data_IF_804749474045
#
_entry.id   IF_804749474045
#
_cell.length_a   1.000
_cell.length_b   1.000
_cell.length_c   1.000
_cell.angle_alpha   90.00
_cell.angle_beta   90.00
_cell.angle_gamma   90.00
#
_symmetry.space_group_name_H-M   'P 1'
#
loop_
_entity.id
_entity.type
_entity.pdbx_description
1 polymer ?
#
# COMPACT_ATOMS: atom_id res chain seq x y z
N UNK A 1 11.49 7.84 83.41
CA UNK A 1 10.87 7.90 82.01
C UNK A 1 11.87 8.57 80.98
N UNK A 2 12.33 8.24 80.55
CA UNK A 2 12.58 8.47 78.89
C UNK A 2 13.36 7.40 78.03
N UNK A 3 13.21 7.23 76.62
CA UNK A 3 13.98 6.92 75.26
C UNK A 3 13.55 5.12 75.29
N UNK A 4 12.30 5.03 74.80
CA UNK A 4 11.94 3.69 74.03
C UNK A 4 11.78 3.49 72.63
N UNK A 5 11.78 5.19 72.53
CA UNK A 5 11.03 5.74 71.40
C UNK A 5 12.15 5.65 69.62
N UNK A 6 13.15 5.71 70.23
CA UNK A 6 14.62 5.80 69.51
C UNK A 6 15.14 4.70 68.62
N UNK A 7 14.76 3.67 68.92
CA UNK A 7 14.89 2.07 68.71
C UNK A 7 14.59 1.57 67.55
N UNK A 8 13.56 2.42 67.04
CA UNK A 8 12.44 1.81 66.10
C UNK A 8 13.04 2.46 64.94
N UNK A 9 13.10 3.93 64.99
CA UNK A 9 13.48 5.08 64.03
C UNK A 9 14.39 4.53 62.87
N UNK A 10 15.74 3.19 63.36
CA UNK A 10 16.50 3.48 62.76
C UNK A 10 16.08 2.44 61.62
N UNK A 11 15.73 1.22 61.63
CA UNK A 11 15.08 0.18 61.40
C UNK A 11 14.05 0.63 59.81
N UNK A 12 13.23 1.41 60.46
CA UNK A 12 12.37 2.13 59.73
C UNK A 12 12.90 3.12 58.56
N UNK A 13 14.12 3.61 58.52
CA UNK A 13 14.73 4.87 57.94
C UNK A 13 15.73 4.12 56.97
N UNK A 14 16.13 3.12 57.50
CA UNK A 14 16.71 1.63 56.55
C UNK A 14 16.00 1.01 55.70
N UNK A 15 15.07 0.83 56.23
CA UNK A 15 13.85 0.18 55.15
C UNK A 15 13.29 1.01 53.97
N UNK A 16 13.21 2.29 54.32
CA UNK A 16 12.79 3.56 53.91
C UNK A 16 13.78 4.05 52.66
N UNK A 17 14.81 3.96 53.00
CA UNK A 17 16.09 3.94 52.11
C UNK A 17 16.83 2.89 51.26
N UNK A 18 16.23 1.62 51.52
CA UNK A 18 16.35 0.33 50.39
C UNK A 18 15.16 0.20 49.11
N UNK A 19 14.16 0.66 49.94
CA UNK A 19 13.04 1.03 49.03
C UNK A 19 13.03 1.95 47.60
N UNK A 20 13.64 2.93 48.30
CA UNK A 20 13.87 3.98 47.45
C UNK A 20 15.42 3.31 46.53
N UNK A 21 16.13 2.40 46.46
CA UNK A 21 16.85 1.62 45.99
C UNK A 21 16.42 0.77 45.43
N UNK A 22 15.36 0.18 45.41
CA UNK A 22 14.31 -0.87 45.16
C UNK A 22 13.49 0.09 43.45
N UNK A 23 13.42 0.90 43.22
CA UNK A 23 12.55 1.60 42.34
C UNK A 23 13.40 1.46 40.74
N UNK A 24 14.79 1.26 40.68
CA UNK A 24 15.07 1.08 39.52
C UNK A 24 14.84 -0.46 38.97
N UNK A 25 14.29 -1.28 39.36
CA UNK A 25 13.93 -2.43 38.81
C UNK A 25 12.05 -2.61 38.29
N UNK A 26 11.67 -1.43 39.06
CA UNK A 26 9.96 -1.52 38.36
C UNK A 26 9.43 -1.76 37.01
N UNK A 27 8.79 -2.76 36.88
CA UNK A 27 8.29 -2.99 35.20
C UNK A 27 7.46 -1.17 34.33
N UNK A 28 8.64 -1.45 33.35
CA UNK A 28 8.66 0.14 32.66
C UNK A 28 8.23 -0.53 30.86
N UNK A 29 7.89 0.16 30.22
CA UNK A 29 7.27 -0.55 29.11
C UNK A 29 8.15 -0.15 28.20
N UNK A 30 9.70 0.90 28.30
CA UNK A 30 10.18 0.84 27.21
C UNK A 30 11.44 1.93 28.19
N UNK A 31 12.35 2.98 26.94
CA UNK A 31 13.34 3.67 27.37
C UNK A 31 12.72 4.99 28.10
N UNK A 32 13.21 5.59 29.21
CA UNK A 32 12.37 6.85 29.17
C UNK A 32 13.20 7.92 28.32
N UNK A 33 12.23 9.56 28.38
CA UNK A 33 12.96 10.34 27.37
C UNK A 33 14.32 10.78 27.54
N UNK A 34 14.51 10.50 29.13
CA UNK A 34 16.46 10.83 29.21
C UNK A 34 17.07 9.90 28.77
N UNK A 35 17.14 8.46 28.59
CA UNK A 35 16.96 7.72 28.25
C UNK A 35 17.58 7.55 26.56
N UNK A 36 16.63 7.91 25.43
CA UNK A 36 16.18 8.43 24.62
C UNK A 36 17.71 9.56 23.89
N UNK A 37 17.47 10.32 25.06
CA UNK A 37 18.58 11.57 24.25
C UNK A 37 20.01 11.21 25.01
N UNK A 38 20.09 10.57 26.07
CA UNK A 38 21.19 9.90 26.50
C UNK A 38 21.58 8.60 24.89
N UNK A 39 21.21 7.87 24.40
CA UNK A 39 21.36 7.50 23.18
C UNK A 39 21.86 8.41 22.06
N UNK A 40 22.00 9.30 22.64
CA UNK A 40 22.01 10.31 21.02
C UNK A 40 23.94 9.98 20.64
N UNK A 41 24.09 10.86 19.48
CA UNK A 41 25.12 10.71 18.42
C UNK A 41 26.04 11.80 19.23
N UNK A 42 25.05 13.01 19.96
CA UNK A 42 26.02 13.64 20.74
C UNK A 42 26.69 13.57 22.20
N UNK A 43 26.08 11.68 22.57
CA UNK A 43 26.51 11.67 23.81
C UNK A 43 26.69 10.38 23.56
N UNK A 44 28.01 10.42 22.72
CA UNK A 44 28.52 8.27 21.92
C UNK A 44 27.23 7.56 21.60
N UNK A 45 26.01 7.87 21.46
CA UNK A 45 25.44 6.97 21.04
C UNK A 45 25.15 6.56 19.36
N UNK A 46 24.65 5.78 19.11
CA UNK A 46 24.06 5.24 17.00
C UNK A 46 22.94 6.23 16.73
N UNK A 47 22.15 6.89 17.35
CA UNK A 47 21.32 7.73 16.49
C UNK A 47 21.04 8.95 16.73
N UNK A 48 20.25 10.10 15.52
CA UNK A 48 20.30 11.42 15.80
C UNK A 48 18.47 11.52 16.55
N UNK A 49 19.20 12.95 17.74
CA UNK A 49 17.71 13.18 18.26
C UNK A 49 16.78 14.48 17.80
N UNK A 50 16.26 14.79 16.88
CA UNK A 50 16.35 15.86 16.55
C UNK A 50 14.27 16.36 16.54
N UNK A 51 14.09 17.54 17.11
CA UNK A 51 12.93 17.79 17.34
C UNK A 51 12.46 18.42 16.36
N UNK A 52 11.41 18.24 15.78
CA UNK A 52 10.25 18.14 14.58
C UNK A 52 10.00 20.00 14.90
N UNK A 53 10.10 20.73 13.10
CA UNK A 53 10.18 21.62 13.02
C UNK A 53 9.17 22.37 12.03
N UNK A 54 8.85 23.03 11.24
CA UNK A 54 8.35 23.04 9.68
C UNK A 54 9.39 23.01 8.41
N UNK A 55 11.08 22.87 9.67
CA UNK A 55 11.78 22.79 8.38
C UNK A 55 11.76 21.19 8.11
N UNK A 56 12.09 20.72 8.81
CA UNK A 56 11.93 19.41 9.20
C UNK A 56 10.86 18.10 8.78
N UNK A 57 9.58 18.73 9.33
CA UNK A 57 8.85 18.46 8.16
C UNK A 57 8.78 18.72 6.71
N UNK A 58 8.92 19.40 6.43
CA UNK A 58 8.77 19.54 5.16
C UNK A 58 10.37 18.96 4.56
N UNK A 59 11.47 18.59 5.09
CA UNK A 59 12.56 17.68 4.91
C UNK A 59 11.94 16.22 4.53
N UNK A 60 10.99 15.99 5.70
CA UNK A 60 10.52 14.64 5.79
C UNK A 60 9.54 14.01 4.77
N UNK A 61 8.62 15.18 4.41
CA UNK A 61 7.47 14.79 3.53
C UNK A 61 7.27 14.46 2.21
N UNK A 62 8.86 13.59 2.04
CA UNK A 62 9.00 12.77 0.74
C UNK A 62 8.03 11.54 0.49
N UNK A 63 7.23 11.42 -0.42
CA UNK A 63 6.72 10.31 -0.24
C UNK A 63 7.08 9.48 -1.74
N UNK A 64 6.66 8.36 -1.51
CA UNK A 64 7.50 7.74 -2.91
C UNK A 64 6.43 7.50 -3.86
N UNK A 65 6.84 8.84 -5.61
CA UNK A 65 5.97 9.07 -5.92
C UNK A 65 5.40 8.19 -6.63
N UNK A 66 4.46 6.79 -6.92
CA UNK A 66 3.94 5.58 -7.39
C UNK A 66 3.66 6.87 -8.51
N UNK A 67 3.82 5.85 -9.57
CA UNK A 67 3.40 6.76 -11.46
C UNK A 67 4.13 5.82 -11.97
N UNK A 68 3.62 5.99 -13.41
CA UNK A 68 3.88 5.51 -14.76
C UNK A 68 5.19 5.96 -15.42
N UNK A 69 6.12 5.41 -15.82
CA UNK A 69 6.93 5.91 -16.70
C UNK A 69 6.44 6.48 -17.88
N UNK A 70 7.11 7.52 -19.03
CA UNK A 70 7.00 7.97 -19.90
C UNK A 70 6.72 7.08 -20.72
N UNK A 71 6.99 6.16 -20.96
CA UNK A 71 6.74 4.28 -22.03
C UNK A 71 5.54 3.90 -21.88
N UNK A 72 4.89 3.80 -20.34
CA UNK A 72 3.70 3.60 -20.48
C UNK A 72 2.63 4.55 -21.13
N UNK A 73 3.08 6.20 -20.43
CA UNK A 73 2.48 6.87 -20.98
C UNK A 73 2.22 7.23 -22.48
N UNK A 74 3.23 7.20 -22.82
CA UNK A 74 3.10 7.64 -24.20
C UNK A 74 2.78 6.47 -25.07
N UNK A 75 2.07 5.69 -25.01
CA UNK A 75 1.28 4.19 -25.30
C UNK A 75 0.40 4.86 -25.97
N UNK A 76 0.19 4.81 -27.30
CA UNK A 76 -0.74 5.44 -27.72
C UNK A 76 -2.08 4.32 -27.68
N UNK A 77 -3.28 4.79 -28.01
CA UNK A 77 -4.17 3.87 -27.68
C UNK A 77 -4.14 2.97 -29.07
N UNK A 78 -4.23 1.32 -29.15
CA UNK A 78 -4.51 0.23 -30.31
C UNK A 78 -5.88 0.92 -31.06
N UNK A 79 -5.62 0.98 -32.25
CA UNK A 79 -6.60 0.81 -33.06
C UNK A 79 -7.39 0.23 -32.67
N UNK A 80 -8.71 0.00 -32.48
CA UNK A 80 -9.79 -1.23 -31.83
C UNK A 80 -10.39 -1.87 -33.22
N UNK A 81 -9.67 -2.00 -34.19
CA UNK A 81 -10.30 -3.02 -35.67
C UNK A 81 -9.03 -3.56 -36.11
N UNK A 82 -7.36 -2.95 -35.20
CA UNK A 82 -6.57 -4.33 -35.56
C UNK A 82 -6.10 -5.44 -35.50
N UNK A 83 -6.59 -6.45 -36.28
CA UNK A 83 -6.78 -7.88 -35.79
C UNK A 83 -5.50 -8.25 -35.65
N UNK A 84 -4.82 -9.17 -34.55
CA UNK A 84 -4.00 -10.05 -34.20
C UNK A 84 -4.37 -11.26 -34.43
N UNK A 85 -2.63 -12.08 -34.93
CA UNK A 85 -2.62 -13.13 -34.93
C UNK A 85 -3.31 -13.77 -33.39
N UNK A 86 -4.31 -15.16 -33.36
CA UNK A 86 -5.00 -15.74 -32.38
C UNK A 86 -6.71 -14.66 -32.49
N UNK A 87 -6.69 -13.86 -33.31
CA UNK A 87 -8.23 -13.56 -33.39
C UNK A 87 -8.80 -14.21 -34.18
N UNK A 88 -10.17 -14.33 -34.03
CA UNK A 88 -11.66 -15.18 -34.76
C UNK A 88 -11.82 -14.16 -35.74
N UNK A 89 -12.25 -14.25 -36.69
CA UNK A 89 -13.21 -13.80 -38.01
C UNK A 89 -14.29 -14.30 -38.09
N UNK A 90 -15.52 -13.83 -38.58
CA UNK A 90 -16.10 -14.24 -39.34
C UNK A 90 -17.19 -14.05 -40.74
N UNK A 91 -16.37 -14.79 -41.39
CA UNK A 91 -16.70 -14.77 -43.17
C UNK A 91 -17.79 -15.15 -43.68
N UNK A 92 -18.28 -14.06 -44.50
CA UNK A 92 -19.34 -14.49 -45.04
C UNK A 92 -19.43 -13.87 -46.72
N UNK A 93 -19.85 -14.83 -47.42
CA UNK A 93 -19.18 -14.42 -48.84
C UNK A 93 -20.73 -14.50 -49.72
N UNK A 94 -21.87 -13.67 -50.48
CA UNK A 94 -22.47 -13.72 -51.07
C UNK A 94 -22.07 -13.59 -52.69
N UNK A 95 -22.33 -14.50 -53.54
CA UNK A 95 -22.19 -15.00 -55.18
C UNK A 95 -23.20 -14.58 -55.56
N UNK A 96 -23.29 -13.96 -56.99
CA UNK A 96 -24.74 -13.33 -57.45
C UNK A 96 -24.72 -14.46 -58.70
N UNK A 97 -24.74 -15.45 -58.52
CA UNK A 97 -24.63 -16.74 -59.59
C UNK A 97 -25.76 -17.84 -58.84
N UNK A 98 -26.21 -18.71 -59.77
CA UNK A 98 -26.63 -19.68 -59.42
C UNK A 98 -25.42 -21.04 -60.00
N UNK A 99 -25.70 -21.73 -58.47
CA UNK A 99 -23.86 -22.47 -58.79
C UNK A 99 -22.72 -21.88 -58.25
N UNK A 100 -22.90 -20.47 -57.60
CA UNK A 100 -21.30 -20.05 -57.07
C UNK A 100 -20.30 -21.16 -56.82
N UNK A 101 -19.23 -20.81 -56.20
CA UNK A 101 -17.99 -21.50 -56.22
C UNK A 101 -18.29 -21.81 -54.79
N UNK A 102 -18.54 -21.37 -53.63
CA UNK A 102 -19.26 -21.25 -52.59
C UNK A 102 -20.26 -21.92 -52.16
N UNK A 103 -21.29 -21.35 -52.55
CA UNK A 103 -22.06 -21.52 -52.30
C UNK A 103 -23.08 -22.68 -52.81
N UNK A 104 -23.92 -23.42 -52.14
CA UNK A 104 -24.13 -25.16 -52.27
C UNK A 104 -25.79 -24.73 -53.18
N UNK A 105 -26.54 -25.64 -53.88
CA UNK A 105 -27.49 -25.68 -55.11
C UNK A 105 -28.69 -24.75 -54.40
N UNK A 106 -28.94 -23.90 -53.31
CA UNK A 106 -29.94 -23.76 -52.66
C UNK A 106 -29.85 -22.14 -51.91
N UNK A 107 -28.59 -21.67 -52.14
CA UNK A 107 -28.42 -20.75 -51.30
C UNK A 107 -27.00 -19.86 -52.14
N UNK A 108 -27.85 -18.66 -52.43
CA UNK A 108 -26.26 -17.63 -52.85
C UNK A 108 -25.82 -16.65 -51.58
N UNK A 109 -25.39 -17.88 -50.48
CA UNK A 109 -24.60 -17.13 -49.41
C UNK A 109 -23.97 -18.57 -49.15
N UNK A 110 -22.79 -17.99 -48.29
CA UNK A 110 -22.01 -18.92 -48.07
C UNK A 110 -20.96 -18.13 -46.93
N UNK A 111 -21.45 -19.17 -45.76
CA UNK A 111 -20.97 -18.34 -44.37
C UNK A 111 -19.97 -19.36 -44.04
N UNK A 112 -18.66 -18.96 -43.90
CA UNK A 112 -17.20 -20.01 -43.59
C UNK A 112 -16.89 -19.84 -42.17
N UNK A 113 -17.72 -19.53 -40.68
CA UNK A 113 -17.88 -19.96 -39.66
C UNK A 113 -16.71 -18.93 -39.35
N UNK A 114 -16.12 -19.81 -38.41
CA UNK A 114 -15.36 -18.89 -37.72
C UNK A 114 -13.44 -19.39 -38.18
N UNK A 115 -13.20 -18.30 -38.69
CA UNK A 115 -11.59 -18.57 -39.30
C UNK A 115 -10.92 -18.03 -38.11
N UNK A 116 -9.33 -18.66 -37.70
CA UNK A 116 -8.78 -18.19 -36.79
C UNK A 116 -7.76 -17.91 -37.38
N UNK A 117 -7.00 -16.47 -37.35
CA UNK A 117 -5.84 -15.95 -37.57
C UNK A 117 -4.22 -16.87 -37.42
N UNK A 118 -3.99 -17.15 -38.23
CA UNK A 118 -2.79 -18.24 -37.64
C UNK A 118 -1.51 -17.05 -37.17
N UNK A 119 -0.53 -17.90 -36.11
CA UNK A 119 0.29 -17.21 -35.74
C UNK A 119 1.74 -16.47 -36.07
N UNK A 120 1.38 -16.78 -37.44
CA UNK A 120 2.07 -15.59 -38.43
C UNK A 120 1.06 -14.55 -39.20
N UNK A 121 -0.10 -14.33 -38.55
CA UNK A 121 -1.28 -13.26 -38.97
C UNK A 121 -1.83 -13.42 -40.31
N UNK A 122 -2.31 -14.59 -40.85
CA UNK A 122 -2.73 -14.79 -41.79
C UNK A 122 -4.11 -16.21 -41.76
N UNK A 123 -5.26 -15.88 -42.56
CA UNK A 123 -5.98 -16.32 -42.62
C UNK A 123 -6.41 -17.04 -44.43
N UNK A 124 -6.51 -18.52 -44.04
CA UNK A 124 -7.07 -18.88 -45.15
C UNK A 124 -8.73 -19.13 -45.83
N UNK A 125 -8.85 -18.04 -47.11
CA UNK A 125 -10.22 -18.04 -47.48
C UNK A 125 -10.06 -19.57 -49.04
N UNK A 126 -11.01 -20.45 -48.75
CA UNK A 126 -11.04 -20.93 -49.98
C UNK A 126 -11.20 -19.69 -51.60
N UNK A 127 -10.72 -20.33 -52.83
CA UNK A 127 -10.13 -20.03 -53.99
C UNK A 127 -9.57 -18.83 -53.72
N UNK A 128 -9.88 -17.68 -52.90
CA UNK A 128 -8.52 -16.30 -52.66
C UNK A 128 -7.69 -16.56 -51.69
N UNK A 129 -7.38 -18.02 -51.55
CA UNK A 129 -5.81 -18.68 -50.59
C UNK A 129 -6.00 -17.76 -49.32
N UNK A 130 -4.65 -17.31 -49.48
CA UNK A 130 -3.79 -17.36 -47.95
C UNK A 130 -3.72 -15.20 -48.16
N UNK A 131 -4.36 -15.26 -46.80
CA UNK A 131 -4.50 -13.84 -46.83
C UNK A 131 -3.94 -12.83 -45.23
N UNK A 132 -3.08 -12.25 -45.19
CA UNK A 132 -2.63 -11.01 -44.52
C UNK A 132 -3.73 -10.35 -43.65
N UNK A 133 -4.13 -11.04 -42.57
CA UNK A 133 -5.27 -10.73 -41.74
C UNK A 133 -4.65 -9.50 -40.62
N UNK A 134 -3.52 -9.90 -39.87
CA UNK A 134 -2.80 -9.27 -38.83
C UNK A 134 -2.37 -7.76 -39.44
N UNK A 135 -2.68 -7.10 -38.28
CA UNK A 135 -1.94 -5.29 -38.89
C UNK A 135 -3.43 -4.75 -40.11
N UNK A 136 -4.00 -5.63 -40.62
CA UNK A 136 -5.06 -4.84 -41.23
C UNK A 136 -6.51 -4.48 -40.01
N UNK A 137 -7.52 -3.71 -40.36
CA UNK A 137 -8.64 -4.20 -40.06
C UNK A 137 -9.48 -5.01 -40.66
N UNK A 138 -10.65 -5.03 -40.08
CA UNK A 138 -11.62 -6.33 -41.03
C UNK A 138 -12.29 -5.69 -42.46
N UNK A 139 -12.68 -4.42 -42.57
CA UNK A 139 -12.59 -3.81 -43.79
C UNK A 139 -11.21 -3.61 -44.72
N UNK A 140 -9.82 -3.94 -44.53
CA UNK A 140 -9.08 -4.02 -45.08
C UNK A 140 -8.79 -5.41 -45.85
N UNK A 141 -9.29 -6.19 -44.77
CA UNK A 141 -9.29 -7.97 -45.33
C UNK A 141 -9.97 -7.91 -45.84
N UNK A 142 -11.45 -7.38 -45.94
CA UNK A 142 -12.73 -7.18 -46.88
C UNK A 142 -12.32 -7.29 -48.31
N UNK A 143 -11.05 -6.13 -48.56
CA UNK A 143 -10.97 -5.29 -49.91
C UNK A 143 -10.15 -6.55 -50.08
N UNK A 144 -9.25 -6.95 -49.89
CA UNK A 144 -8.27 -7.96 -50.33
C UNK A 144 -8.99 -9.38 -50.74
N UNK A 145 -10.13 -9.68 -49.54
CA UNK A 145 -10.91 -11.18 -50.17
C UNK A 145 -11.47 -10.70 -51.60
N UNK A 146 -12.69 -9.65 -51.80
CA UNK A 146 -13.11 -9.30 -53.01
C UNK A 146 -12.57 -9.12 -54.11
N UNK A 147 -11.31 -8.35 -54.12
CA UNK A 147 -10.57 -8.56 -55.32
C UNK A 147 -9.85 -9.85 -55.62
N UNK A 148 -9.54 -10.91 -54.68
CA UNK A 148 -8.65 -12.52 -55.41
C UNK A 148 -10.25 -12.90 -55.78
N UNK A 149 -11.52 -12.88 -54.99
CA UNK A 149 -12.79 -13.34 -55.58
C UNK A 149 -12.66 -13.25 -56.75
N UNK A 150 -13.06 -12.08 -57.13
CA UNK A 150 -13.81 -11.06 -58.48
C UNK A 150 -12.76 -11.61 -59.48
N UNK A 151 -11.84 -12.53 -59.14
CA UNK A 151 -11.21 -13.53 -60.70
C UNK A 151 -11.69 -14.64 -60.50
N UNK A 152 -12.37 -15.22 -59.86
CA UNK A 152 -13.46 -16.77 -59.60
C UNK A 152 -14.65 -16.85 -59.79
N UNK A 153 -15.26 -15.15 -59.72
CA UNK A 153 -16.55 -15.68 -58.95
C UNK A 153 -17.12 -14.29 -59.22
N UNK A 154 -18.37 -13.80 -60.53
CA UNK A 154 -18.46 -12.31 -60.60
C UNK A 154 -19.50 -11.87 -59.51
N UNK A 155 -19.18 -10.43 -58.99
CA UNK A 155 -19.48 -9.53 -58.57
C UNK A 155 -19.88 -9.83 -56.58
N UNK A 156 -18.45 -10.80 -56.44
CA UNK A 156 -18.78 -11.35 -54.67
C UNK A 156 -18.49 -10.20 -53.68
N UNK A 157 -19.58 -10.31 -52.56
CA UNK A 157 -20.24 -9.50 -52.03
C UNK A 157 -19.34 -10.34 -50.60
N UNK A 158 -18.59 -9.73 -49.50
CA UNK A 158 -17.96 -10.55 -49.14
C UNK A 158 -18.27 -9.50 -47.33
N UNK A 159 -18.36 -9.76 -45.98
CA UNK A 159 -18.00 -9.43 -45.39
C UNK A 159 -17.32 -10.27 -43.77
N UNK A 160 -16.47 -8.79 -43.15
CA UNK A 160 -15.39 -9.89 -42.56
C UNK A 160 -15.90 -9.20 -41.12
N UNK A 161 -16.24 -10.00 -39.92
CA UNK A 161 -16.36 -9.58 -39.02
C UNK A 161 -15.88 -10.10 -37.91
N UNK A 162 -15.01 -9.50 -36.95
CA UNK A 162 -14.02 -9.69 -35.71
C UNK A 162 -15.20 -10.51 -34.78
N UNK A 163 -15.13 -11.80 -34.60
CA UNK A 163 -16.19 -12.28 -33.41
C UNK A 163 -15.11 -12.47 -32.41
N UNK A 164 -13.69 -12.40 -32.19
CA UNK A 164 -12.94 -12.77 -30.80
C UNK A 164 -12.12 -11.90 -31.10
N UNK A 165 -11.48 -10.84 -29.99
CA UNK A 165 -10.36 -10.58 -30.14
C UNK A 165 -8.90 -11.40 -29.01
N UNK A 166 -8.88 -12.75 -29.42
CA UNK A 166 -8.60 -13.63 -28.68
C UNK A 166 -7.26 -13.17 -28.75
N UNK A 167 -6.29 -12.25 -29.68
CA UNK A 167 -5.13 -12.54 -30.01
C UNK A 167 -4.08 -10.92 -28.83
N UNK A 168 -4.64 -10.55 -28.46
CA UNK A 168 -4.58 -9.29 -27.77
C UNK A 168 -5.17 -9.39 -26.74
N UNK A 169 -4.60 -9.98 -25.47
CA UNK A 169 -4.94 -10.08 -24.36
C UNK A 169 -4.62 -9.73 -22.64
N UNK A 170 -4.94 -9.38 -21.43
CA UNK A 170 -4.36 -8.80 -21.16
C UNK A 170 -4.67 -9.95 -19.43
N UNK A 171 -3.74 -10.47 -18.45
CA UNK A 171 -4.15 -10.89 -17.48
C UNK A 171 -4.16 -9.99 -16.05
N UNK A 172 -5.53 -10.00 -15.68
CA UNK A 172 -5.72 -9.30 -14.04
C UNK A 172 -5.71 -10.35 -12.91
N UNK A 173 -5.21 -9.83 -12.28
CA UNK A 173 -5.23 -10.66 -10.99
C UNK A 173 -5.09 -9.79 -9.51
N UNK A 174 -5.29 -10.82 -8.33
CA UNK A 174 -5.21 -9.81 -7.41
C UNK A 174 -6.23 -9.38 -6.77
N UNK A 175 -6.74 -8.19 -5.99
CA UNK A 175 -8.09 -7.54 -5.47
C UNK A 175 -9.02 -7.12 -6.46
N UNK A 176 -9.42 -8.14 -7.38
CA UNK A 176 -10.49 -7.91 -7.91
C UNK A 176 -11.43 -8.40 -8.44
N UNK A 177 -12.80 -7.80 -8.64
CA UNK A 177 -13.98 -9.14 -8.45
C UNK A 177 -13.80 -10.02 -9.68
N UNK A 178 -13.41 -9.58 -10.74
CA UNK A 178 -13.01 -11.06 -11.61
C UNK A 178 -12.11 -11.22 -12.12
N UNK A 179 -10.71 -12.18 -11.46
CA UNK A 179 -9.61 -12.51 -12.20
C UNK A 179 -9.51 -13.42 -13.43
N UNK A 180 -8.62 -12.74 -14.36
CA UNK A 180 -8.50 -13.68 -15.67
C UNK A 180 -8.25 -12.92 -16.83
N UNK A 181 -8.22 -13.76 -17.71
CA UNK A 181 -7.31 -12.79 -18.99
C UNK A 181 -9.02 -12.46 -19.90
N UNK A 182 -8.83 -11.16 -20.07
CA UNK A 182 -9.32 -10.31 -20.81
C UNK A 182 -9.12 -9.56 -22.23
N UNK A 183 -10.19 -9.90 -23.16
CA UNK A 183 -9.82 -9.38 -24.67
C UNK A 183 -9.45 -7.67 -24.32
N UNK A 184 -8.47 -7.58 -25.06
CA UNK A 184 -8.11 -5.40 -25.36
C UNK A 184 -9.44 -5.00 -26.86
N UNK A 185 -10.37 -4.64 -26.28
CA UNK A 185 -12.07 -3.98 -27.47
C UNK A 185 -11.80 -2.78 -27.31
N UNK A 186 -12.49 -2.33 -27.81
CA UNK A 186 -13.00 -0.71 -28.00
C UNK A 186 -12.98 -0.04 -26.93
N UNK A 187 -13.71 -0.71 -25.87
CA UNK A 187 -14.44 -0.19 -25.04
C UNK A 187 -13.25 -0.69 -23.48
N UNK A 188 -12.29 -1.81 -23.67
CA UNK A 188 -11.76 -1.56 -22.69
C UNK A 188 -9.67 -1.41 -22.81
N UNK A 189 -9.64 -0.56 -23.82
CA UNK A 189 -8.44 -0.24 -24.32
C UNK A 189 -7.60 0.45 -23.17
N UNK A 190 -7.94 1.14 -22.14
CA UNK A 190 -7.56 1.93 -21.23
C UNK A 190 -7.60 0.73 -20.11
N UNK A 191 -6.53 1.40 -18.80
CA UNK A 191 -6.11 0.92 -17.56
C UNK A 191 -7.28 0.58 -16.79
N UNK A 192 -8.48 1.39 -16.88
CA UNK A 192 -9.67 2.14 -15.70
C UNK A 192 -10.77 1.32 -16.23
N UNK A 193 -10.94 1.36 -17.94
CA UNK A 193 -11.72 0.68 -18.23
C UNK A 193 -11.65 -1.00 -18.31
N UNK A 194 -10.35 -1.52 -18.57
CA UNK A 194 -10.09 -2.94 -18.04
C UNK A 194 -10.50 -3.24 -16.58
N UNK A 195 -9.87 -2.31 -15.85
CA UNK A 195 -10.59 -2.98 -14.46
C UNK A 195 -12.04 -2.95 -14.19
N UNK A 196 -12.70 -1.69 -14.75
CA UNK A 196 -13.76 -1.79 -14.69
C UNK A 196 -14.68 -3.19 -15.34
N UNK A 197 -14.07 -3.66 -16.37
CA UNK A 197 -14.78 -4.97 -16.97
C UNK A 197 -14.58 -6.25 -16.22
N UNK A 198 -13.13 -6.16 -15.60
CA UNK A 198 -13.29 -6.78 -14.25
C UNK A 198 -14.30 -6.70 -13.52
N UNK A 199 -15.07 -6.21 -13.43
CA UNK A 199 -15.85 -6.46 -12.14
C UNK A 199 -15.65 -5.19 -11.45
N UNK A 200 -14.74 -4.25 -11.23
CA UNK A 200 -13.98 -3.09 -10.48
C UNK A 200 -13.06 -3.75 -9.14
N UNK A 201 -12.66 -3.16 -8.70
CA UNK A 201 -11.50 -3.82 -7.51
C UNK A 201 -12.30 -4.10 -5.90
N UNK A 202 -12.09 -5.13 -5.59
CA UNK A 202 -12.48 -5.81 -4.60
C UNK A 202 -12.01 -5.17 -3.02
N UNK A 203 -11.24 -4.29 -3.03
CA UNK A 203 -10.72 -3.85 -1.61
C UNK A 203 -10.92 -2.00 -1.78
N UNK A 204 -10.81 -1.62 -0.77
CA UNK A 204 -11.18 0.05 -0.19
C UNK A 204 -9.89 1.20 -1.31
N UNK A 205 -11.10 1.61 -2.35
CA UNK A 205 -10.05 2.64 -3.23
C UNK A 205 -8.77 3.44 -2.72
N UNK A 206 -8.98 3.37 -1.42
CA UNK A 206 -8.19 4.33 -0.25
C UNK A 206 -6.50 3.60 -0.77
N UNK A 207 -6.71 2.70 -0.15
CA UNK A 207 -5.18 1.62 -0.44
C UNK A 207 -4.92 1.18 -1.63
N UNK A 208 -5.72 1.05 -2.80
CA UNK A 208 -5.90 -0.08 -3.86
C UNK A 208 -4.81 0.66 -4.72
N UNK A 209 -3.71 -0.59 -4.85
CA UNK A 209 -2.65 -0.23 -5.62
C UNK A 209 -2.34 -0.98 -6.98
N UNK A 210 -2.33 -0.27 -8.09
CA UNK A 210 -2.56 -1.12 -9.47
C UNK A 210 -0.81 -1.34 -9.84
N UNK A 211 -0.60 -2.37 -10.14
CA UNK A 211 0.64 -2.86 -10.68
C UNK A 211 0.36 -3.27 -12.14
N UNK A 212 0.88 -2.48 -13.47
CA UNK A 212 1.18 -2.92 -14.76
C UNK A 212 2.86 -3.71 -15.05
N UNK A 213 2.66 -4.33 -15.40
CA UNK A 213 4.07 -5.54 -16.04
C UNK A 213 3.42 -5.63 -16.81
N UNK A 214 4.54 -4.47 -18.30
CA UNK A 214 4.80 -4.85 -19.35
C UNK A 214 6.20 -5.69 -19.85
N UNK A 215 6.52 -6.64 -20.69
CA UNK A 215 7.45 -7.35 -20.74
C UNK A 215 8.23 -7.58 -19.48
N UNK A 216 9.34 -6.48 -19.70
CA UNK A 216 10.33 -6.75 -18.33
C UNK A 216 10.04 -5.23 -17.41
N UNK A 217 8.94 -4.65 -17.74
CA UNK A 217 9.17 -3.26 -17.03
C UNK A 217 7.74 -3.48 -15.93
N UNK A 218 7.82 -2.44 -15.05
CA UNK A 218 7.21 -2.98 -14.14
C UNK A 218 6.82 -1.35 -13.49
N UNK A 219 5.94 -0.93 -13.28
CA UNK A 219 5.39 0.54 -12.81
C UNK A 219 3.73 0.36 -11.84
N UNK A 220 3.92 1.02 -10.64
CA UNK A 220 2.79 1.14 -9.82
C UNK A 220 2.25 2.62 -9.40
N UNK A 221 0.88 2.44 -9.51
CA UNK A 221 -0.02 3.70 -9.01
C UNK A 221 -0.96 3.23 -8.28
N UNK A 222 -1.55 4.27 -7.81
CA UNK A 222 -2.59 4.25 -6.42
C UNK A 222 -4.25 4.27 -7.89
N UNK A 223 -4.91 3.74 -7.09
CA UNK A 223 -6.34 3.34 -8.02
C UNK A 223 -6.88 4.93 -8.08
N UNK A 224 -7.36 5.56 -6.72
CA UNK A 224 -7.73 6.83 -7.11
C UNK A 224 -6.95 7.76 -8.03
N UNK A 225 -5.80 7.69 -7.99
CA UNK A 225 -4.77 8.83 -8.68
C UNK A 225 -5.09 8.10 -10.77
N UNK A 226 -5.73 6.83 -11.08
CA UNK A 226 -6.39 7.16 -12.54
C UNK A 226 -7.30 7.98 -12.89
N UNK A 227 -8.12 8.39 -11.53
CA UNK A 227 -9.17 9.39 -12.26
C UNK A 227 -9.01 10.76 -12.13
N UNK A 228 -7.99 11.07 -11.42
CA UNK A 228 -7.28 12.42 -10.69
C UNK A 228 -6.64 13.01 -11.29
N UNK A 229 -5.76 11.65 -12.22
CA UNK A 229 -3.94 12.00 -13.32
C UNK A 229 -4.43 11.24 -14.38
N UNK A 230 -5.39 12.10 -15.24
CA UNK A 230 -5.42 11.43 -16.99
C UNK A 230 -4.62 10.11 -17.27
N UNK A 231 -3.09 11.04 -17.61
CA UNK A 231 -2.02 10.62 -17.68
C UNK A 231 -1.56 9.15 -17.53
N UNK A 232 -2.45 8.65 -15.96
CA UNK A 232 -2.24 7.66 -15.44
C UNK A 232 -3.68 5.94 -15.83
N UNK A 233 -4.29 6.88 -16.77
CA UNK A 233 -5.15 6.01 -17.44
C UNK A 233 -4.47 5.55 -18.61
N UNK A 234 -3.66 4.86 -18.74
CA UNK A 234 -2.69 4.17 -19.83
C UNK A 234 -3.40 3.89 -20.67
N UNK A 235 -2.75 3.44 -22.07
CA UNK A 235 -3.37 2.50 -22.74
C UNK A 235 -2.71 0.97 -22.63
N UNK A 236 -3.68 0.09 -22.84
CA UNK A 236 -3.00 -1.46 -22.27
C UNK A 236 -2.52 -1.93 -24.13
N UNK A 237 -1.65 -3.17 -23.78
CA UNK A 237 -1.07 -3.86 -24.94
C UNK A 237 -1.39 -5.52 -24.48
N UNK A 238 -1.66 -5.83 -25.45
CA UNK A 238 -1.72 -7.46 -25.66
C UNK A 238 -0.30 -7.98 -24.83
N UNK A 239 -0.71 -8.86 -23.55
CA UNK A 239 0.50 -9.34 -22.96
C UNK A 239 0.87 -8.54 -21.69
N UNK A 240 -0.07 -7.66 -21.65
CA UNK A 240 0.30 -6.38 -20.12
C UNK A 240 -0.51 -7.71 -19.10
N UNK A 241 0.16 -7.58 -17.80
CA UNK A 241 -0.43 -8.21 -16.36
C UNK A 241 -0.68 -7.17 -15.59
N UNK A 242 -1.78 -7.10 -15.21
CA UNK A 242 -2.34 -5.81 -14.06
C UNK A 242 -2.82 -6.87 -12.98
N UNK A 243 -1.65 -6.39 -11.93
CA UNK A 243 -2.05 -6.71 -10.32
C UNK A 243 -2.30 -5.61 -9.41
N UNK A 244 -3.67 -6.15 -9.08
CA UNK A 244 -4.31 -4.97 -7.73
C UNK A 244 -3.79 -5.61 -6.63
N UNK A 245 -3.22 -4.60 -6.07
CA UNK A 245 -3.08 -5.25 -4.06
C UNK A 245 -3.12 -4.13 -3.20
N UNK A 246 -3.44 -4.29 -2.07
CA UNK A 246 -3.96 -3.50 -0.86
C UNK A 246 -2.37 -2.91 -0.84
N UNK A 247 -2.31 -1.59 -0.30
CA UNK A 247 -1.35 -1.16 0.29
C UNK A 247 -1.01 -2.31 1.72
N UNK A 248 0.56 -2.39 2.07
CA UNK A 248 0.66 -3.15 2.92
C UNK A 248 2.05 -2.50 4.02
N UNK A 249 2.09 -1.02 3.56
CA UNK A 249 2.56 -0.15 4.41
C UNK A 249 1.82 -0.33 5.85
N UNK A 250 2.58 -0.15 6.90
CA UNK A 250 2.31 -0.15 8.29
C UNK A 250 3.37 0.56 9.45
N UNK A 251 3.01 0.99 10.25
CA UNK A 251 4.13 1.87 11.28
C UNK A 251 3.55 1.06 12.60
N UNK A 252 4.67 0.90 13.78
CA UNK A 252 4.00 0.60 14.91
C UNK A 252 3.93 1.51 16.24
N UNK A 253 3.11 1.08 17.02
CA UNK A 253 2.82 1.91 18.05
C UNK A 253 3.08 1.50 19.46
N UNK A 254 4.01 1.99 20.18
CA UNK A 254 4.76 1.63 21.44
C UNK A 254 4.21 2.44 22.46
N UNK A 255 4.84 1.99 23.91
CA UNK A 255 4.76 2.94 25.05
C UNK A 255 3.61 3.45 25.80
N UNK A 256 3.34 4.23 25.81
CA UNK A 256 2.05 5.29 26.77
C UNK A 256 0.67 5.41 25.83
N UNK A 257 0.42 4.99 24.79
CA UNK A 257 -0.34 4.76 23.65
C UNK A 257 -1.63 4.27 24.71
N UNK A 258 -3.11 4.35 23.65
CA UNK A 258 -4.27 3.79 23.98
C UNK A 258 -3.60 2.09 23.56
N UNK A 259 -3.33 1.63 22.38
CA UNK A 259 -3.05 0.38 22.74
C UNK A 259 -1.55 0.21 21.81
N UNK A 260 -0.69 -0.49 21.91
CA UNK A 260 0.59 -1.40 21.55
C UNK A 260 0.40 -2.24 20.05
N UNK A 261 0.25 -1.65 18.80
CA UNK A 261 0.37 -2.57 17.85
C UNK A 261 0.96 -2.35 16.80
N UNK A 262 1.05 -3.39 15.56
CA UNK A 262 1.07 -2.59 14.30
C UNK A 262 0.12 -2.53 13.66
N UNK A 263 0.43 -1.27 13.08
CA UNK A 263 -1.00 -1.03 12.07
C UNK A 263 -0.49 -0.59 10.34
N UNK A 264 -1.54 -1.04 10.17
CA UNK A 264 -1.50 -0.87 8.54
C UNK A 264 -2.21 0.56 7.87
N UNK A 265 -1.57 0.95 6.88
CA UNK A 265 -1.99 2.16 6.18
C UNK A 265 -3.49 1.96 5.97
N UNK A 266 -4.28 2.80 6.37
CA UNK A 266 -5.90 3.34 5.46
C UNK A 266 -5.70 4.22 4.24
N UNK A 267 -5.09 5.18 4.48
CA UNK A 267 -5.06 6.01 3.72
C UNK A 267 -3.71 6.00 2.82
N UNK A 268 -3.77 6.96 1.43
CA UNK A 268 -1.82 6.68 0.81
C UNK A 268 -0.74 8.41 1.65
N UNK A 269 -1.71 8.55 2.95
CA UNK A 269 -0.69 9.44 3.53
C UNK A 269 -1.55 9.62 4.83
N UNK A 270 -0.28 9.27 6.19
CA UNK A 270 -1.01 9.36 7.33
C UNK A 270 0.36 10.08 8.30
N UNK A 271 -0.44 11.15 8.95
CA UNK A 271 0.02 12.14 9.78
C UNK A 271 0.61 11.59 11.41
N UNK A 272 1.80 12.25 11.92
CA UNK A 272 1.89 11.47 13.54
C UNK A 272 0.90 11.88 13.91
N UNK A 273 -0.25 12.50 13.86
CA UNK A 273 -1.34 12.92 14.76
C UNK A 273 -2.20 11.57 14.24
N UNK A 274 -2.66 11.52 13.37
CA UNK A 274 -3.71 10.78 12.97
C UNK A 274 -3.10 9.06 12.86
N UNK A 275 -1.91 8.69 12.87
CA UNK A 275 -1.30 7.60 13.88
C UNK A 275 -1.28 7.61 15.00
N UNK A 276 -1.47 8.30 15.95
CA UNK A 276 -1.47 8.31 17.12
C UNK A 276 -2.90 8.13 17.77
N UNK A 277 -4.01 8.82 16.82
CA UNK A 277 -5.54 8.81 17.40
C UNK A 277 -5.70 7.19 16.75
N UNK A 278 -5.31 6.45 15.89
CA UNK A 278 -5.84 5.45 15.19
C UNK A 278 -5.53 4.06 16.27
N UNK A 279 -4.71 4.56 17.46
CA UNK A 279 -4.41 3.24 18.56
C UNK A 279 -5.16 4.19 19.82
N UNK A 280 -5.98 4.87 19.98
CA UNK A 280 -6.72 5.28 20.97
C UNK A 280 -6.11 6.43 21.56
N UNK A 281 -4.66 7.06 21.20
CA UNK A 281 -4.95 8.14 21.41
C UNK A 281 -3.50 8.39 22.66
N UNK A 282 -2.91 9.04 23.15
CA UNK A 282 -2.23 9.03 24.11
C UNK A 282 -2.76 8.53 25.39
N UNK A 283 -1.89 7.87 26.45
CA UNK A 283 -2.57 7.53 27.38
C UNK A 283 -3.09 8.46 28.64
N UNK A 284 -4.07 9.13 29.34
CA UNK A 284 -4.01 10.47 29.78
C UNK A 284 -3.33 10.06 31.45
N UNK A 285 -3.43 9.11 31.70
CA UNK A 285 -2.90 8.59 32.96
C UNK A 285 -1.29 8.28 32.80
N UNK A 286 -0.71 7.74 31.70
CA UNK A 286 0.74 7.37 31.50
C UNK A 286 1.24 8.18 30.60
N UNK A 287 1.03 8.60 29.84
CA UNK A 287 1.91 9.56 28.86
C UNK A 287 2.35 10.94 28.73
N UNK A 288 3.89 10.84 28.59
CA UNK A 288 4.42 12.12 28.35
C UNK A 288 3.73 12.48 27.40
N UNK A 289 3.47 13.98 26.87
CA UNK A 289 3.04 14.25 25.86
C UNK A 289 4.18 15.20 25.65
N UNK A 290 5.05 15.73 25.86
CA UNK A 290 6.44 16.36 25.52
C UNK A 290 7.39 15.12 25.22
N UNK A 291 7.31 13.86 24.88
CA UNK A 291 7.90 12.68 24.74
C UNK A 291 7.51 11.73 23.86
N UNK A 292 6.87 12.63 22.86
CA UNK A 292 6.37 11.57 21.71
C UNK A 292 7.54 11.36 20.46
N UNK A 293 8.04 10.12 20.53
CA UNK A 293 8.99 10.04 19.20
C UNK A 293 8.84 9.19 17.82
N UNK A 294 9.02 10.02 16.53
CA UNK A 294 9.14 8.57 16.05
C UNK A 294 10.47 8.08 15.66
N UNK A 295 10.99 6.83 15.64
CA UNK A 295 12.04 6.64 15.17
C UNK A 295 12.33 5.82 13.82
N UNK A 296 13.72 6.32 12.74
CA UNK A 296 12.98 6.18 11.72
C UNK A 296 14.43 5.93 11.28
N UNK A 297 14.61 5.36 10.04
CA UNK A 297 16.16 4.68 9.25
C UNK A 297 15.98 5.98 7.93
N UNK A 298 16.24 7.16 8.02
CA UNK A 298 16.30 7.60 6.80
C UNK A 298 17.46 7.51 6.20
N UNK A 299 16.94 7.87 4.59
CA UNK A 299 17.97 8.07 3.74
C UNK A 299 19.18 9.32 4.20
N UNK A 300 19.94 8.84 3.28
CA UNK A 300 21.39 9.69 3.99
C UNK A 300 21.69 11.22 2.91
N UNK A 301 20.37 11.38 2.24
CA UNK A 301 20.08 12.88 1.29
C UNK A 301 18.94 13.41 3.13
N UNK A 302 18.00 12.60 2.96
CA UNK A 302 16.86 13.12 4.06
C UNK A 302 17.65 13.37 5.41
N UNK A 303 18.39 12.84 6.16
CA UNK A 303 19.13 12.61 7.28
C UNK A 303 20.27 13.99 6.78
N UNK A 304 20.74 14.27 5.50
CA UNK A 304 21.96 15.69 5.43
C UNK A 304 20.89 16.80 5.66
N UNK A 305 19.67 16.43 4.57
CA UNK A 305 18.78 17.77 4.77
C UNK A 305 18.57 17.90 6.00
N UNK A 306 17.99 17.17 6.92
CA UNK A 306 17.35 17.25 8.34
C UNK A 306 18.16 17.89 9.63
N UNK A 307 19.76 16.90 9.15
CA UNK A 307 20.64 17.44 10.08
C UNK A 307 21.72 18.92 9.94
N UNK A 308 21.81 19.55 8.70
CA UNK A 308 22.37 20.26 7.99
C UNK A 308 23.32 19.98 7.75
N UNK A 309 23.77 18.81 7.39
CA UNK A 309 24.97 18.20 7.31
C UNK A 309 24.99 17.87 5.66
N UNK A 310 26.06 17.23 4.82
CA UNK A 310 26.36 16.70 3.99
C UNK A 310 27.53 16.00 3.80
N UNK A 311 28.04 15.14 4.80
CA UNK A 311 28.90 14.47 4.92
C UNK A 311 28.53 13.02 6.11
N UNK A 312 27.04 12.67 6.02
CA UNK A 312 26.90 11.38 6.16
C UNK A 312 26.92 10.41 5.14
N UNK A 313 26.75 9.25 5.13
CA UNK A 313 27.09 8.00 4.39
C UNK A 313 25.91 7.00 4.77
N UNK A 314 25.32 6.63 3.82
CA UNK A 314 24.62 5.69 4.16
C UNK A 314 22.92 5.54 4.93
N UNK A 315 22.54 5.07 5.25
CA UNK A 315 21.11 5.52 6.08
C UNK A 315 21.65 5.69 7.82
N UNK A 316 20.69 6.51 8.26
CA UNK A 316 21.53 7.15 9.52
C UNK A 316 19.75 6.69 10.46
N UNK A 317 20.02 6.38 11.50
CA UNK A 317 18.77 6.42 12.45
C UNK A 317 18.52 7.38 12.88
N UNK A 318 17.27 8.39 12.85
CA UNK A 318 16.99 9.39 13.79
C UNK A 318 15.78 8.79 14.31
N UNK A 319 15.79 9.69 15.32
CA UNK A 319 14.81 9.81 16.47
C UNK A 319 13.85 11.41 16.69
N UNK A 320 12.98 11.71 15.88
CA UNK A 320 12.03 12.58 15.65
C UNK A 320 10.94 12.89 17.08
N UNK A 321 11.32 14.16 17.58
CA UNK A 321 10.59 14.13 18.77
C UNK A 321 9.71 15.46 18.48
N UNK A 322 8.34 14.72 19.13
CA UNK A 322 6.83 15.59 18.91
C UNK A 322 6.74 16.04 20.46
N UNK A 323 6.85 17.37 20.05
CA UNK A 323 6.23 18.12 21.95
C UNK A 323 4.71 18.57 21.56
N UNK A 324 3.69 17.66 22.18
CA UNK A 324 2.59 17.76 21.59
C UNK A 324 1.66 19.11 22.77
N UNK A 325 2.93 19.60 24.27
CA UNK A 325 2.13 20.81 24.81
C UNK A 325 2.69 21.58 24.52
N UNK A 326 3.10 21.87 23.39
CA UNK A 326 3.18 23.32 22.34
C UNK A 326 2.22 23.64 21.56
N UNK A 327 1.96 25.38 21.61
CA UNK A 327 0.66 25.37 20.73
C UNK A 327 0.71 24.74 19.47
N UNK A 328 1.86 24.79 19.33
CA UNK A 328 2.54 24.51 17.65
C UNK A 328 2.64 23.11 17.48
N UNK A 329 2.86 22.21 18.52
CA UNK A 329 3.43 20.92 18.56
C UNK A 329 1.85 19.78 17.78
N UNK A 330 0.89 20.32 17.97
CA UNK A 330 0.22 19.43 17.55
C UNK A 330 0.02 19.57 15.89
N UNK A 331 0.09 21.01 14.93
CA UNK A 331 0.21 21.64 14.01
C UNK A 331 1.32 20.50 13.35
N UNK A 332 2.57 20.56 14.39
CA UNK A 332 3.66 19.80 13.68
C UNK A 332 3.16 18.41 13.68
N UNK A 333 2.68 17.97 14.09
CA UNK A 333 2.19 16.21 14.36
C UNK A 333 1.31 16.42 13.41
N UNK A 334 0.27 17.30 12.83
CA UNK A 334 -0.77 17.17 11.76
C UNK A 334 0.21 17.29 10.62
N UNK A 335 0.96 18.16 10.65
CA UNK A 335 2.21 17.83 8.91
C UNK A 335 3.25 17.05 8.66
N UNK A 336 3.56 16.36 10.33
CA UNK A 336 4.88 15.10 10.28
C UNK A 336 4.46 14.09 9.41
N UNK A 337 4.72 13.89 8.40
CA UNK A 337 4.31 12.26 7.45
C UNK A 337 5.04 11.33 8.22
N UNK A 338 3.97 10.03 8.54
CA UNK A 338 4.54 8.32 9.43
C UNK A 338 4.72 8.06 7.68
N UNK A 339 5.69 7.10 7.61
CA UNK A 339 6.36 6.18 6.91
C UNK A 339 5.87 4.63 6.94
N UNK A 340 6.24 3.65 5.76
CA UNK A 340 6.72 2.65 6.17
C UNK A 340 7.50 2.32 7.21
N UNK A 341 7.34 1.52 8.17
CA UNK A 341 8.29 0.48 9.16
C UNK A 341 9.02 1.78 9.81
N UNK A 342 7.61 2.77 10.42
CA UNK A 342 8.22 3.69 11.39
C UNK A 342 7.98 3.19 12.48
N UNK A 343 8.58 3.40 13.95
CA UNK A 343 7.71 3.27 15.17
C UNK A 343 7.46 4.60 15.82
N UNK A 344 6.41 4.40 16.65
CA UNK A 344 5.84 5.34 17.21
C UNK A 344 6.28 5.75 18.51
N UNK A 345 7.03 5.82 19.28
CA UNK A 345 7.03 5.35 21.02
C UNK A 345 6.93 6.29 21.45
N UNK A 346 5.98 6.38 22.42
CA UNK A 346 5.63 7.41 23.73
C UNK A 346 5.85 6.97 25.08
N UNK A 347 6.95 7.89 25.75
CA UNK A 347 7.29 7.67 26.95
C UNK A 347 6.53 7.88 27.98
N UNK A 348 5.99 7.20 29.27
CA UNK A 348 5.78 7.57 30.53
C UNK A 348 6.13 8.97 30.80
N UNK A 349 5.17 9.33 31.69
CA UNK A 349 5.11 10.82 32.68
C UNK A 349 6.08 10.09 33.31
N UNK A 350 6.46 11.14 33.91
CA UNK A 350 7.79 10.61 35.83
C UNK A 350 6.70 10.40 36.44
N UNK A 351 5.69 10.46 36.69
CA UNK A 351 4.94 10.58 37.44
C UNK A 351 4.52 9.49 37.99
N UNK A 352 3.94 8.81 36.37
CA UNK A 352 3.56 7.41 36.25
C UNK A 352 4.28 6.20 37.52
N UNK A 353 6.12 6.93 37.05
CA UNK A 353 6.59 5.72 37.62
C UNK A 353 6.70 6.02 38.98
N UNK A 354 6.39 7.41 39.60
CA UNK A 354 6.20 7.11 41.07
C UNK A 354 5.09 7.31 42.01
N UNK A 355 3.99 7.25 41.08
CA UNK A 355 2.65 6.02 41.50
C UNK A 355 2.64 4.85 41.30
N UNK A 356 3.32 3.88 40.42
CA UNK A 356 3.67 2.45 40.73
C UNK A 356 4.83 2.47 41.65
N UNK A 357 5.42 3.08 42.08
CA UNK A 357 6.18 2.98 43.56
C UNK A 357 5.15 2.83 44.61
N UNK A 358 4.53 4.29 44.97
CA UNK A 358 3.30 4.16 45.97
C UNK A 358 2.45 3.53 46.00
N UNK A 359 2.02 2.87 45.02
CA UNK A 359 1.40 2.18 44.60
C UNK A 359 1.41 0.35 45.15
N UNK A 360 2.80 -0.23 45.20
CA UNK A 360 3.50 -1.05 45.59
C UNK A 360 3.70 -1.08 46.96
N UNK A 361 3.92 0.09 47.45
CA UNK A 361 4.32 0.71 48.99
C UNK A 361 2.98 0.42 49.31
N UNK A 362 2.06 1.05 48.98
CA UNK A 362 0.54 0.83 50.15
C UNK A 362 -0.23 -0.34 49.97
N UNK A 363 0.18 -1.33 48.87
CA UNK A 363 -0.54 -2.82 48.57
C UNK A 363 0.29 -3.50 49.56
N UNK A 364 1.71 -3.29 49.69
CA UNK A 364 2.38 -4.13 50.97
C UNK A 364 1.88 -3.81 52.04
N UNK A 365 1.75 -2.70 52.17
CA UNK A 365 1.44 -2.48 53.82
C UNK A 365 -0.19 -2.43 54.44
N UNK A 366 -1.01 -3.13 52.93
CA UNK A 366 -2.51 -3.32 53.52
C UNK A 366 -2.31 -4.78 53.08
N UNK A 367 -1.64 -5.60 52.74
CA UNK A 367 -1.35 -6.81 53.08
C UNK A 367 -0.72 -6.96 54.40
N UNK A 368 0.33 -6.48 54.88
CA UNK A 368 0.13 -6.58 56.82
C UNK A 368 -0.89 -5.98 57.44
N UNK A 369 -1.58 -5.31 57.37
CA UNK A 369 -2.66 -5.00 57.76
C UNK A 369 -3.52 -6.42 57.58
N UNK A 370 -4.04 -6.71 57.07
CA UNK A 370 -4.64 -7.75 56.52
C UNK A 370 -4.32 -9.24 57.42
N UNK A 371 -2.84 -9.25 57.17
CA UNK A 371 -2.62 -10.44 58.27
C UNK A 371 -2.58 -10.42 59.97
N UNK A 372 -2.22 -9.34 60.28
CA UNK A 372 -2.88 -8.45 61.81
C UNK A 372 -4.08 -8.48 62.34
N UNK A 373 -5.19 -8.36 61.11
CA UNK A 373 -6.57 -8.23 61.60
C UNK A 373 -6.73 -10.12 61.42
N UNK A 374 -6.37 -11.41 60.98
CA UNK A 374 -6.57 -12.19 60.70
C UNK A 374 -5.89 -13.14 61.99
N UNK A 375 -5.02 -12.50 62.40
CA UNK A 375 -4.26 -13.05 63.68
C UNK A 375 -5.19 -12.89 64.99
N UNK A 376 -5.76 -11.57 64.93
CA UNK A 376 -6.20 -10.95 66.07
C UNK A 376 -7.53 -11.64 66.55
N UNK A 377 -7.97 -11.99 64.86
CA UNK A 377 -9.27 -13.02 65.15
C UNK A 377 -9.25 -14.46 65.35
N UNK A 378 -8.06 -14.54 65.53
CA UNK A 378 -7.67 -16.20 66.06
C UNK A 378 -7.29 -16.46 67.74
N UNK A 379 -7.13 -15.08 67.86
CA UNK A 379 -6.59 -15.40 69.57
C UNK A 379 -7.70 -14.84 70.52
N UNK A 380 -9.03 -15.04 69.87
CA UNK A 380 -10.22 -14.63 70.65
C UNK A 380 -11.03 -15.77 71.09
N UNK A 381 -11.07 -17.17 70.99
CA UNK A 381 -11.70 -18.09 71.67
C UNK A 381 -10.65 -18.94 72.00
N UNK A 382 -10.79 -18.64 73.52
CA UNK A 382 -10.16 -19.45 74.72
C UNK A 382 -10.89 -19.10 75.88
#
# INVERSE_FOLDING_TARGET
VTSRHTRWARPIALLLMASLVAGCGLPRVGPTKREIYAGSVQKQGDSFVVTVNDRVTRATAVQPALGFTEQFQNAGLLGSDLISPGDTLGLTIWENVDDGLLAGEATNQTTLGEVQVDGSGFIFVPYAGRIKAAGNTPEGVRRVITEKLEQQTPDPQVEVRRLAGNGSTVAISGAVSGQGVYPIEAPTRTLSAMIASAGGIAIPPEVAQITVIRGDQRSKVWFQDLFKYPQFDIALRGGDRILVEADTRAYTALGATGAQSRVTFETQTLSALEAIAQVGGLSTAAADPTGVFVLRNEPMEIANQVLGRNDLQGAQRLVYVLDLTKPNGLFLARDFSIRDDDTIYVTEAPFTQWSKVIGAFTGTLGAVGSVSTASSTLSGDF
#
